data_IF_508959837838
#
_entry.id   IF_508959837838
#
_cell.length_a   1.000
_cell.length_b   1.000
_cell.length_c   1.000
_cell.angle_alpha   90.00
_cell.angle_beta   90.00
_cell.angle_gamma   90.00
#
_symmetry.space_group_name_H-M   'P 1'
#
loop_
_entity.id
_entity.type
_entity.pdbx_description
1 polymer ?
#
# COMPACT_ATOMS: atom_id res chain seq x y z
N UNK A 1 -38.88 -49.87 -11.46
CA UNK A 1 -37.88 -50.42 -12.20
C UNK A 1 -37.66 -48.99 -13.51
N UNK A 2 -36.87 -48.48 -13.27
CA UNK A 2 -36.03 -47.45 -14.47
C UNK A 2 -34.79 -47.36 -13.89
N UNK A 3 -34.33 -48.40 -14.37
CA UNK A 3 -32.61 -47.89 -14.45
C UNK A 3 -31.81 -47.09 -15.14
N UNK A 4 -31.34 -45.44 -15.05
CA UNK A 4 -30.91 -44.55 -15.83
C UNK A 4 -29.35 -45.17 -15.38
N UNK A 5 -28.32 -45.90 -16.13
CA UNK A 5 -27.11 -45.79 -15.97
C UNK A 5 -26.06 -44.69 -15.50
N UNK A 6 -25.62 -44.81 -15.16
CA UNK A 6 -24.57 -43.46 -14.83
C UNK A 6 -23.65 -43.72 -15.72
N UNK A 7 -23.57 -42.76 -16.59
CA UNK A 7 -22.21 -42.92 -17.87
C UNK A 7 -21.14 -42.81 -17.06
N UNK A 8 -20.17 -44.00 -17.51
CA UNK A 8 -19.14 -44.12 -16.91
C UNK A 8 -18.42 -42.53 -17.82
N UNK A 9 -17.94 -41.69 -16.86
CA UNK A 9 -16.91 -40.76 -16.83
C UNK A 9 -15.08 -40.91 -16.59
N UNK A 10 -14.28 -41.80 -17.62
CA UNK A 10 -12.85 -42.07 -16.73
C UNK A 10 -12.51 -41.06 -18.25
N UNK A 11 -12.51 -39.87 -17.51
CA UNK A 11 -11.59 -38.47 -18.09
C UNK A 11 -10.00 -38.69 -16.63
N UNK A 12 -9.32 -39.45 -16.97
CA UNK A 12 -8.10 -39.95 -16.02
C UNK A 12 -7.40 -38.31 -16.05
N UNK A 13 -8.08 -37.09 -15.19
CA UNK A 13 -7.67 -36.08 -14.50
C UNK A 13 -5.67 -36.14 -14.14
N UNK A 14 -5.01 -36.18 -15.66
CA UNK A 14 -3.91 -36.14 -14.87
C UNK A 14 -3.26 -34.57 -14.26
N UNK A 15 -2.93 -34.58 -13.32
CA UNK A 15 -2.86 -33.15 -13.07
C UNK A 15 -1.12 -33.10 -13.17
N UNK A 16 -0.65 -31.40 -13.40
CA UNK A 16 0.45 -31.71 -13.48
C UNK A 16 1.32 -30.80 -12.47
N UNK A 17 1.73 -31.60 -11.39
CA UNK A 17 2.77 -30.49 -10.65
C UNK A 17 4.38 -30.24 -10.57
N UNK A 18 4.99 -28.91 -10.22
CA UNK A 18 5.94 -28.66 -10.13
C UNK A 18 7.04 -29.31 -8.69
N UNK A 19 8.26 -30.02 -8.78
CA UNK A 19 8.67 -30.24 -7.66
C UNK A 19 9.92 -29.97 -7.36
N UNK A 20 10.17 -28.97 -6.37
CA UNK A 20 11.73 -28.33 -6.05
C UNK A 20 12.62 -29.31 -5.46
N UNK A 21 13.78 -29.13 -5.57
CA UNK A 21 14.68 -29.40 -4.41
C UNK A 21 15.03 -28.36 -3.41
N UNK A 22 14.60 -29.47 -1.86
CA UNK A 22 14.69 -28.13 -0.86
C UNK A 22 15.95 -27.72 -0.38
N UNK A 23 16.53 -26.22 -0.49
CA UNK A 23 17.49 -25.69 -0.48
C UNK A 23 18.17 -25.07 -1.55
N UNK A 24 17.56 -25.87 -3.10
CA UNK A 24 18.27 -25.56 -4.51
C UNK A 24 17.08 -25.52 -5.39
N UNK A 25 16.27 -24.46 -5.38
CA UNK A 25 14.97 -24.34 -6.19
C UNK A 25 15.92 -24.34 -8.34
N UNK A 26 16.75 -24.05 -8.23
CA UNK A 26 17.27 -24.44 -9.78
C UNK A 26 17.20 -25.81 -9.97
N UNK A 27 16.76 -26.71 -9.04
CA UNK A 27 16.35 -27.50 -9.47
C UNK A 27 14.95 -28.32 -9.50
N UNK A 28 14.59 -28.28 -10.48
CA UNK A 28 13.34 -29.65 -10.40
C UNK A 28 13.04 -30.10 -11.32
N UNK A 29 11.88 -30.28 -11.05
CA UNK A 29 11.16 -31.27 -12.21
C UNK A 29 9.09 -31.29 -12.14
N UNK A 30 8.51 -31.66 -13.69
CA UNK A 30 7.27 -31.17 -13.61
C UNK A 30 7.12 -33.14 -13.36
N UNK A 31 6.19 -33.26 -12.56
CA UNK A 31 5.57 -34.03 -12.39
C UNK A 31 3.93 -34.33 -12.61
N UNK A 32 3.47 -35.79 -12.77
CA UNK A 32 1.88 -35.93 -13.61
C UNK A 32 1.57 -36.83 -12.79
N UNK A 33 0.76 -36.42 -12.07
CA UNK A 33 0.10 -37.37 -10.81
C UNK A 33 -1.88 -37.93 -11.69
N UNK A 34 -1.38 -39.35 -11.73
CA UNK A 34 -2.74 -39.31 -11.86
C UNK A 34 -3.46 -40.06 -10.76
N UNK A 35 -4.99 -40.06 -11.01
CA UNK A 35 -5.90 -40.58 -9.62
C UNK A 35 -5.14 -41.78 -8.67
N UNK A 36 -4.71 -42.82 -9.17
CA UNK A 36 -3.86 -43.89 -8.31
C UNK A 36 -2.22 -43.83 -8.11
N UNK A 37 -1.70 -42.59 -8.26
CA UNK A 37 -0.08 -42.04 -7.90
C UNK A 37 -0.05 -41.92 -6.78
N UNK A 38 1.38 -42.92 -6.59
CA UNK A 38 1.26 -43.03 -5.17
C UNK A 38 2.47 -42.52 -4.62
N UNK A 39 2.71 -42.56 -2.99
CA UNK A 39 3.82 -41.46 -2.81
C UNK A 39 4.64 -42.21 -3.27
N UNK A 40 5.44 -43.85 -3.06
CA UNK A 40 6.17 -44.67 -3.99
C UNK A 40 6.40 -44.05 -5.19
N UNK A 41 5.25 -43.63 -6.39
CA UNK A 41 5.71 -43.21 -7.27
C UNK A 41 6.17 -41.98 -7.90
N UNK A 42 6.00 -41.42 -6.60
CA UNK A 42 6.81 -39.80 -6.86
C UNK A 42 7.91 -39.92 -6.41
N UNK A 43 8.26 -40.61 -5.53
CA UNK A 43 9.59 -40.59 -4.79
C UNK A 43 10.85 -40.88 -5.32
N UNK A 44 9.88 -42.37 -6.53
CA UNK A 44 10.99 -43.16 -7.49
C UNK A 44 11.38 -41.98 -8.64
N UNK A 45 10.45 -41.19 -9.29
CA UNK A 45 10.05 -40.35 -10.50
C UNK A 45 11.38 -39.15 -9.49
N UNK A 46 11.49 -38.81 -8.05
CA UNK A 46 12.36 -37.84 -7.53
C UNK A 46 13.77 -38.68 -7.33
N UNK A 47 13.32 -39.53 -7.22
CA UNK A 47 14.90 -40.09 -7.08
C UNK A 47 15.91 -40.18 -8.32
N UNK A 48 14.96 -40.70 -9.64
CA UNK A 48 15.74 -40.58 -11.07
C UNK A 48 16.09 -39.24 -11.28
N UNK A 49 15.30 -38.25 -10.97
CA UNK A 49 15.72 -36.53 -11.35
C UNK A 49 16.83 -35.93 -9.97
N UNK A 50 16.63 -36.32 -8.87
CA UNK A 50 17.34 -35.73 -7.85
C UNK A 50 18.25 -36.73 -7.14
N UNK A 51 18.47 -37.45 -7.37
CA UNK A 51 18.98 -38.47 -6.83
C UNK A 51 18.64 -39.12 -5.33
N UNK A 52 19.06 -40.46 -5.32
CA UNK A 52 18.03 -41.11 -3.78
C UNK A 52 18.22 -40.14 -2.93
N UNK A 53 16.67 -40.23 -2.16
CA UNK A 53 16.66 -39.63 -1.12
C UNK A 53 16.33 -40.22 0.09
N UNK A 54 17.27 -40.20 1.04
CA UNK A 54 17.38 -41.25 2.09
C UNK A 54 15.83 -41.61 2.80
N UNK A 55 15.47 -40.76 3.32
CA UNK A 55 14.04 -39.80 3.85
C UNK A 55 13.51 -38.88 2.81
N UNK A 56 12.46 -38.90 2.09
CA UNK A 56 11.62 -37.89 1.45
C UNK A 56 10.37 -37.44 2.58
N UNK A 57 10.62 -36.28 2.21
CA UNK A 57 9.73 -35.44 3.05
C UNK A 57 9.08 -34.09 1.91
N UNK A 58 8.34 -34.10 1.32
CA UNK A 58 7.55 -33.15 0.98
C UNK A 58 6.76 -31.87 1.13
N UNK A 59 6.84 -30.66 0.96
CA UNK A 59 6.58 -29.34 1.42
C UNK A 59 5.82 -28.70 0.40
N UNK A 60 5.13 -28.20 1.13
CA UNK A 60 3.91 -26.63 0.34
C UNK A 60 5.06 -25.44 0.19
N UNK A 61 5.11 -24.40 -0.79
CA UNK A 61 5.63 -22.96 -0.84
C UNK A 61 5.70 -22.19 0.61
N UNK A 62 4.80 -22.49 1.38
CA UNK A 62 4.43 -22.36 2.89
C UNK A 62 5.40 -22.80 3.71
N UNK A 63 6.05 -24.03 3.59
CA UNK A 63 6.84 -25.20 4.52
C UNK A 63 5.90 -26.25 5.20
N UNK A 64 4.74 -25.97 4.69
CA UNK A 64 3.49 -27.13 5.00
C UNK A 64 3.87 -27.82 4.88
N UNK A 65 4.14 -29.51 5.67
CA UNK A 65 5.06 -30.75 5.63
C UNK A 65 3.57 -31.53 4.35
N UNK A 66 3.36 -31.89 3.37
CA UNK A 66 2.85 -32.73 2.56
C UNK A 66 3.07 -34.72 3.53
N UNK A 67 1.59 -35.56 3.30
CA UNK A 67 2.06 -36.69 3.51
C UNK A 67 1.35 -37.55 2.47
N UNK A 68 1.40 -38.40 2.90
CA UNK A 68 0.98 -39.49 1.35
C UNK A 68 -0.42 -39.50 1.42
N UNK A 69 -1.20 -39.07 2.10
CA UNK A 69 -3.02 -39.35 2.51
C UNK A 69 -3.02 -37.82 1.34
N UNK A 70 -2.43 -37.04 1.36
CA UNK A 70 -2.44 -35.44 1.07
C UNK A 70 -2.15 -35.53 -0.56
N UNK A 71 -1.82 -36.71 -1.27
CA UNK A 71 -1.66 -36.95 -2.42
C UNK A 71 -2.78 -36.46 -3.40
N UNK A 72 -3.65 -37.26 -2.94
CA UNK A 72 -5.36 -37.11 -3.68
C UNK A 72 -5.70 -35.54 -3.75
N UNK A 73 -5.17 -34.69 -2.78
CA UNK A 73 -5.74 -33.33 -2.99
C UNK A 73 -4.79 -31.93 -3.57
N UNK A 74 -3.75 -33.16 -4.47
CA UNK A 74 -2.91 -31.57 -5.49
C UNK A 74 -3.80 -31.02 -6.02
N UNK A 75 -3.21 -29.67 -6.55
CA UNK A 75 -3.92 -29.60 -7.72
C UNK A 75 -2.78 -29.13 -8.83
N UNK A 76 -3.76 -28.61 -9.69
CA UNK A 76 -2.95 -28.63 -11.14
C UNK A 76 -2.45 -27.19 -10.99
N UNK A 77 -0.90 -27.11 -11.82
CA UNK A 77 0.14 -26.71 -12.02
C UNK A 77 0.75 -26.12 -10.05
N UNK A 78 0.60 -26.88 -9.15
CA UNK A 78 0.77 -26.78 -7.38
C UNK A 78 2.73 -26.89 -7.49
N UNK A 79 2.87 -26.36 -6.83
CA UNK A 79 4.49 -26.50 -6.66
C UNK A 79 4.88 -26.99 -4.69
N UNK A 80 5.45 -27.90 -4.80
CA UNK A 80 5.94 -28.44 -4.06
C UNK A 80 7.54 -28.70 -3.70
N UNK A 81 8.67 -28.59 -2.53
CA UNK A 81 9.79 -29.14 -2.18
C UNK A 81 10.11 -30.57 -1.73
N UNK A 82 10.96 -30.96 -2.13
CA UNK A 82 11.63 -32.17 -1.70
C UNK A 82 12.57 -31.97 -0.83
N UNK A 83 12.56 -32.95 0.17
CA UNK A 83 13.89 -33.02 0.98
C UNK A 83 14.22 -33.85 1.29
N UNK A 84 15.79 -34.47 1.67
CA UNK A 84 16.30 -35.73 1.86
C UNK A 84 16.26 -35.45 3.69
N UNK A 85 14.82 -35.58 4.05
CA UNK A 85 14.92 -35.43 5.68
C UNK A 85 15.37 -34.16 6.12
N UNK A 86 15.61 -33.60 6.08
CA UNK A 86 15.60 -31.64 6.49
C UNK A 86 14.48 -31.23 6.38
N UNK A 87 14.66 -30.03 7.31
CA UNK A 87 13.65 -29.29 7.12
C UNK A 87 13.06 -28.19 6.38
N UNK A 88 12.12 -27.97 6.07
CA UNK A 88 11.68 -27.48 4.53
C UNK A 88 12.38 -25.85 4.55
N UNK A 89 13.29 -26.16 4.08
CA UNK A 89 14.44 -24.55 3.05
C UNK A 89 13.69 -23.47 3.37
N UNK A 90 12.93 -22.17 3.69
CA UNK A 90 12.36 -21.27 3.34
C UNK A 90 13.03 -20.12 2.18
N UNK A 91 14.26 -20.73 2.33
CA UNK A 91 14.74 -19.56 1.30
C UNK A 91 14.72 -20.65 -0.24
N UNK A 92 14.32 -21.90 -0.03
CA UNK A 92 14.25 -23.20 -1.07
C UNK A 92 13.43 -22.22 -2.34
N UNK A 93 12.35 -21.60 -1.74
CA UNK A 93 11.30 -20.67 -2.75
C UNK A 93 11.82 -19.41 -3.31
N UNK A 94 12.87 -18.75 -2.77
CA UNK A 94 13.48 -17.31 -2.76
C UNK A 94 14.41 -17.86 -3.76
N UNK A 95 14.89 -19.15 -4.05
CA UNK A 95 16.35 -19.13 -4.72
C UNK A 95 15.97 -19.11 -6.38
N UNK A 96 14.05 -19.10 -6.53
CA UNK A 96 13.66 -19.09 -7.92
C UNK A 96 14.03 -18.18 -8.73
N UNK A 97 14.25 -16.99 -7.85
CA UNK A 97 14.74 -14.83 -8.03
C UNK A 97 16.39 -15.05 -8.04
N UNK A 98 16.78 -14.52 -9.13
CA UNK A 98 18.15 -14.42 -9.68
C UNK A 98 18.32 -12.56 -8.92
N UNK A 99 18.91 -12.71 -8.43
CA UNK A 99 19.16 -11.17 -7.42
C UNK A 99 20.22 -10.57 -8.61
N UNK A 100 19.99 -9.31 -9.39
CA UNK A 100 20.43 -8.49 -9.86
C UNK A 100 21.31 -7.36 -9.39
N UNK A 101 20.61 -6.38 -9.48
CA UNK A 101 21.10 -4.63 -8.95
C UNK A 101 20.06 -4.05 -8.21
N UNK A 102 20.58 -3.61 -7.17
CA UNK A 102 20.13 -2.79 -6.18
C UNK A 102 19.70 -1.70 -6.02
N UNK A 103 18.05 -1.70 -6.40
CA UNK A 103 16.77 -0.31 -7.22
C UNK A 103 16.91 0.84 -5.98
N UNK A 104 16.91 0.54 -4.48
CA UNK A 104 17.52 1.74 -3.30
C UNK A 104 17.54 0.99 -1.81
N UNK A 105 17.47 1.54 -1.13
CA UNK A 105 17.55 1.40 0.33
C UNK A 105 17.18 2.40 1.05
N UNK A 106 16.39 1.83 1.99
CA UNK A 106 15.42 3.06 3.43
C UNK A 106 15.72 2.34 4.48
N UNK A 107 15.20 3.52 5.56
CA UNK A 107 14.90 2.88 6.42
C UNK A 107 14.77 1.44 7.12
N UNK A 108 13.87 1.20 5.93
CA UNK A 108 13.10 -0.37 6.94
C UNK A 108 13.56 -1.35 6.23
N UNK A 109 14.57 -1.16 4.72
CA UNK A 109 15.26 -2.19 4.19
C UNK A 109 15.94 -2.07 2.97
N UNK A 110 15.63 -3.04 1.98
CA UNK A 110 16.63 -2.55 0.76
C UNK A 110 15.39 -3.06 -0.48
N UNK A 111 15.63 -2.49 -1.45
CA UNK A 111 14.86 -3.28 -2.99
C UNK A 111 16.00 -3.75 -3.98
N UNK A 112 15.62 -4.57 -4.50
CA UNK A 112 16.58 -5.37 -5.60
C UNK A 112 16.01 -5.43 -6.83
N UNK A 113 15.82 -5.38 -7.76
CA UNK A 113 15.91 -6.07 -9.41
C UNK A 113 16.23 -7.57 -8.90
N UNK A 114 15.64 -7.96 -9.80
CA UNK A 114 15.48 -9.74 -9.43
C UNK A 114 15.17 -10.41 -10.92
N UNK A 115 15.43 -11.19 -11.29
CA UNK A 115 15.21 -12.06 -12.86
C UNK A 115 14.23 -13.44 -11.92
N UNK A 116 13.17 -13.69 -12.35
CA UNK A 116 12.58 -15.43 -12.03
C UNK A 116 13.12 -16.12 -13.19
N UNK A 117 14.03 -17.23 -12.13
CA UNK A 117 14.95 -18.17 -13.15
C UNK A 117 13.82 -19.14 -14.25
N UNK A 118 12.60 -19.10 -13.68
CA UNK A 118 11.87 -20.13 -15.00
C UNK A 118 11.14 -19.21 -16.39
N UNK A 119 10.79 -17.95 -15.65
CA UNK A 119 10.08 -17.25 -16.66
C UNK A 119 10.74 -16.07 -17.75
N UNK A 120 11.27 -16.13 -16.54
CA UNK A 120 12.66 -14.44 -17.53
C UNK A 120 11.93 -13.25 -17.01
N UNK A 121 10.73 -13.26 -15.86
CA UNK A 121 10.38 -11.87 -15.80
C UNK A 121 11.01 -11.27 -14.74
N UNK A 122 11.35 -9.55 -14.89
CA UNK A 122 11.62 -9.09 -13.92
C UNK A 122 11.09 -8.52 -12.83
N UNK A 123 11.41 -8.87 -11.34
CA UNK A 123 10.78 -8.63 -10.39
C UNK A 123 11.58 -7.33 -9.28
N UNK A 124 10.66 -6.85 -8.60
CA UNK A 124 11.39 -5.88 -7.73
C UNK A 124 11.16 -7.10 -6.32
N UNK A 125 12.40 -7.13 -5.20
CA UNK A 125 12.80 -7.68 -4.22
C UNK A 125 12.52 -6.68 -3.35
N UNK A 126 11.01 -6.58 -2.15
CA UNK A 126 12.22 -5.51 -0.87
C UNK A 126 11.96 -6.91 -0.23
N UNK A 127 13.36 -6.94 0.69
CA UNK A 127 13.48 -7.63 1.80
C UNK A 127 13.25 -6.20 3.21
N UNK A 128 12.22 -6.98 4.23
CA UNK A 128 12.11 -5.92 5.21
C UNK A 128 12.62 -6.57 6.40
N UNK A 129 13.20 -5.87 7.12
CA UNK A 129 13.73 -6.06 8.52
C UNK A 129 12.14 -6.26 9.45
N UNK A 130 11.90 -7.17 10.19
CA UNK A 130 10.87 -7.47 10.86
C UNK A 130 11.61 -6.79 12.43
N UNK A 131 11.31 -6.00 12.60
CA UNK A 131 11.54 -5.45 14.03
C UNK A 131 10.55 -5.64 15.00
N UNK A 132 10.42 -6.63 16.06
CA UNK A 132 9.31 -6.64 16.97
C UNK A 132 9.28 -8.06 17.57
N UNK A 133 8.24 -8.42 18.17
CA UNK A 133 8.20 -9.53 18.88
C UNK A 133 7.68 -10.56 17.71
N UNK A 134 7.23 -11.66 18.35
CA UNK A 134 6.65 -12.70 17.56
C UNK A 134 4.98 -12.39 17.13
N UNK A 135 4.03 -11.42 17.83
CA UNK A 135 3.01 -11.00 17.49
C UNK A 135 2.97 -9.80 16.20
N UNK A 136 4.33 -8.71 16.68
CA UNK A 136 4.58 -8.02 15.42
C UNK A 136 4.79 -8.41 13.86
N UNK A 137 5.55 -9.46 13.65
CA UNK A 137 5.65 -10.64 12.98
C UNK A 137 4.78 -10.99 12.53
N UNK A 138 3.82 -11.78 12.73
CA UNK A 138 2.44 -11.97 12.71
C UNK A 138 1.51 -11.12 11.71
N UNK A 139 1.63 -10.36 12.57
CA UNK A 139 0.82 -8.86 11.58
C UNK A 139 1.52 -8.79 10.55
N UNK A 140 2.57 -8.04 10.58
CA UNK A 140 3.16 -7.88 9.25
C UNK A 140 3.52 -9.12 8.11
N UNK A 141 2.57 -10.39 8.48
CA UNK A 141 2.52 -11.56 7.10
C UNK A 141 1.03 -11.33 6.86
N UNK A 142 0.04 -11.25 7.94
CA UNK A 142 -1.14 -10.66 7.45
C UNK A 142 -1.43 -9.39 6.39
N UNK A 143 -0.41 -8.63 6.83
CA UNK A 143 -0.67 -7.13 6.54
C UNK A 143 0.14 -7.52 4.51
N UNK A 144 1.09 -8.13 4.32
CA UNK A 144 1.64 -8.56 3.22
C UNK A 144 0.16 -9.68 2.51
N UNK A 145 -0.25 -10.65 3.20
CA UNK A 145 -1.39 -11.62 2.60
C UNK A 145 -2.63 -9.89 2.32
N UNK A 146 -2.73 -8.72 2.97
CA UNK A 146 -3.82 -8.39 2.84
C UNK A 146 -3.50 -7.46 1.07
N UNK A 147 -2.49 -7.09 1.37
CA UNK A 147 -1.38 -6.47 0.02
C UNK A 147 -1.51 -7.11 -1.20
N UNK A 148 -1.12 -8.80 -1.27
CA UNK A 148 -0.97 -9.65 -2.07
C UNK A 148 -2.71 -9.91 -2.42
N UNK A 149 -3.61 -9.67 -1.56
CA UNK A 149 -5.37 -9.37 -2.42
C UNK A 149 -5.51 -8.47 -3.06
N UNK A 150 -4.70 -7.12 -2.95
CA UNK A 150 -5.36 -6.09 -4.00
C UNK A 150 -4.62 -6.17 -5.33
N UNK A 151 -5.96 -6.00 -6.24
CA UNK A 151 -5.56 -5.91 -7.61
C UNK A 151 -6.32 -4.49 -8.13
N UNK A 152 -5.32 -3.77 -8.73
CA UNK A 152 -5.96 -2.80 -9.52
C UNK A 152 -5.12 -1.93 -10.38
N UNK A 153 -5.43 -1.18 -11.09
CA UNK A 153 -3.89 -0.99 -12.27
C UNK A 153 -3.00 -0.05 -11.64
N UNK A 154 -3.42 0.84 -11.01
CA UNK A 154 -2.70 2.06 -10.02
C UNK A 154 -2.07 1.46 -9.52
N UNK A 155 -2.29 0.56 -8.24
CA UNK A 155 -1.18 -0.06 -7.14
C UNK A 155 -0.46 -1.48 -7.93
N UNK A 156 0.66 -1.45 -7.10
CA UNK A 156 1.54 -2.53 -7.54
C UNK A 156 1.14 -4.06 -7.24
N UNK A 157 1.50 -4.51 -8.01
CA UNK A 157 1.38 -6.06 -7.97
C UNK A 157 1.82 -6.49 -6.82
N UNK A 158 1.26 -7.07 -6.13
CA UNK A 158 2.53 -8.40 -4.98
C UNK A 158 2.44 -9.50 -5.59
N UNK A 159 3.58 -10.17 -6.14
CA UNK A 159 3.47 -11.48 -6.59
C UNK A 159 3.47 -12.84 -5.45
N UNK A 160 4.10 -12.05 -4.46
CA UNK A 160 4.52 -12.96 -3.06
C UNK A 160 4.87 -12.74 -1.77
N UNK A 161 5.32 -13.14 -0.74
CA UNK A 161 6.15 -12.87 0.38
C UNK A 161 6.81 -13.74 0.81
N UNK A 162 7.91 -14.09 1.66
CA UNK A 162 8.91 -15.29 1.90
C UNK A 162 8.95 -14.72 2.96
N UNK A 163 8.93 -15.45 4.52
CA UNK A 163 9.94 -15.26 5.70
C UNK A 163 11.32 -15.72 5.09
N UNK A 164 12.50 -14.84 6.01
CA UNK A 164 13.76 -15.01 5.73
C UNK A 164 14.63 -14.95 7.19
N UNK A 165 15.56 -15.56 6.63
CA UNK A 165 16.56 -15.61 8.34
C UNK A 165 16.94 -14.19 8.62
N UNK A 166 17.21 -14.52 10.09
CA UNK A 166 17.63 -13.16 11.09
C UNK A 166 16.15 -12.20 10.61
N UNK A 167 14.98 -12.81 11.07
CA UNK A 167 13.67 -11.94 11.30
C UNK A 167 13.54 -11.20 10.04
N UNK A 168 13.86 -11.40 8.41
CA UNK A 168 13.56 -11.11 7.69
C UNK A 168 12.03 -11.31 6.65
N UNK A 169 11.39 -10.47 6.05
CA UNK A 169 10.33 -10.78 4.98
C UNK A 169 11.34 -10.14 3.57
N UNK A 170 10.86 -11.10 2.45
CA UNK A 170 11.14 -10.57 1.24
C UNK A 170 9.82 -10.27 0.79
N UNK A 171 9.53 -9.19 0.03
CA UNK A 171 8.29 -9.09 -0.37
C UNK A 171 8.27 -8.77 -1.99
N UNK A 172 8.15 -10.07 -3.50
CA UNK A 172 8.41 -9.89 -4.53
C UNK A 172 6.80 -9.12 -5.22
N UNK A 173 7.09 -8.47 -6.23
CA UNK A 173 6.77 -7.30 -6.42
C UNK A 173 6.73 -6.77 -7.91
N UNK A 174 6.01 -6.13 -8.64
CA UNK A 174 6.24 -6.04 -10.42
C UNK A 174 6.96 -4.78 -10.28
N UNK A 175 8.28 -4.86 -10.98
CA UNK A 175 9.05 -4.02 -11.64
C UNK A 175 8.71 -3.21 -11.96
N UNK A 176 8.78 -1.98 -11.96
CA UNK A 176 8.12 -0.22 -12.70
C UNK A 176 9.25 0.12 -13.26
N UNK A 177 9.44 0.25 -14.29
CA UNK A 177 10.78 1.18 -15.20
C UNK A 177 10.51 2.52 -15.17
N UNK A 178 9.47 2.65 -14.82
CA UNK A 178 9.17 4.55 -15.16
C UNK A 178 9.67 5.45 -14.30
N UNK A 179 10.50 4.93 -13.65
CA UNK A 179 10.85 5.70 -12.23
C UNK A 179 9.89 6.53 -11.49
N UNK A 180 9.87 7.81 -10.98
CA UNK A 180 9.30 7.79 -9.71
C UNK A 180 8.53 9.34 -10.52
N UNK A 181 7.47 9.68 -9.80
CA UNK A 181 6.91 11.03 -10.17
C UNK A 181 7.59 12.04 -9.87
N UNK A 182 8.02 11.87 -8.70
CA UNK A 182 9.50 13.27 -7.97
C UNK A 182 9.99 13.52 -9.48
N UNK A 183 10.93 12.67 -10.29
CA UNK A 183 11.79 12.75 -10.66
C UNK A 183 11.07 13.41 -12.58
N UNK A 184 9.80 13.15 -12.86
CA UNK A 184 8.70 13.00 -13.44
C UNK A 184 8.47 15.07 -13.31
N UNK A 185 8.73 14.97 -12.38
CA UNK A 185 7.81 16.50 -11.59
C UNK A 185 9.15 17.47 -11.99
N UNK A 186 10.19 17.40 -11.66
CA UNK A 186 11.63 18.17 -11.94
C UNK A 186 12.02 18.01 -13.38
N UNK A 187 11.50 16.96 -13.89
CA UNK A 187 12.04 17.09 -15.72
C UNK A 187 10.94 17.79 -16.33
N UNK A 188 9.78 17.92 -15.85
CA UNK A 188 9.40 19.14 -16.64
C UNK A 188 9.49 20.50 -15.80
N UNK A 189 10.27 20.54 -15.20
CA UNK A 189 10.64 22.38 -14.50
C UNK A 189 10.38 22.62 -12.95
N UNK A 190 9.87 21.19 -12.16
CA UNK A 190 9.75 21.36 -10.92
C UNK A 190 7.99 21.47 -10.72
N UNK A 191 6.92 21.59 -11.68
CA UNK A 191 5.70 21.85 -11.54
C UNK A 191 4.87 21.25 -12.05
N UNK A 192 3.78 20.80 -12.33
CA UNK A 192 3.08 20.35 -13.61
C UNK A 192 2.23 21.64 -14.07
N UNK A 193 1.29 21.24 -15.19
CA UNK A 193 -0.02 21.95 -15.10
C UNK A 193 -1.46 21.10 -14.74
N UNK A 194 -2.59 22.27 -14.49
CA UNK A 194 -3.59 21.92 -14.01
C UNK A 194 -4.17 20.61 -14.35
N UNK A 195 -4.33 20.38 -15.67
CA UNK A 195 -4.79 19.08 -16.28
C UNK A 195 -3.66 18.12 -16.18
N UNK A 196 -2.02 18.28 -16.34
CA UNK A 196 -1.46 16.95 -16.05
C UNK A 196 -1.05 16.71 -14.80
N UNK A 197 -1.64 18.05 -13.46
CA UNK A 197 -1.80 17.42 -12.03
C UNK A 197 -3.04 16.68 -12.12
N UNK A 198 -4.26 16.92 -12.65
CA UNK A 198 -5.34 16.33 -12.62
C UNK A 198 -5.18 14.95 -13.07
N UNK A 199 -4.45 14.29 -14.20
CA UNK A 199 -4.73 12.98 -14.97
C UNK A 199 -3.81 12.09 -13.93
N UNK A 200 -2.70 12.95 -13.34
CA UNK A 200 -1.76 11.43 -12.36
C UNK A 200 -2.57 11.65 -10.88
N UNK A 201 -3.09 12.69 -10.31
CA UNK A 201 -4.06 12.68 -9.52
C UNK A 201 -5.26 11.82 -8.96
N UNK A 202 -5.78 12.09 -10.37
CA UNK A 202 -7.08 10.96 -10.40
C UNK A 202 -6.07 9.52 -10.49
N UNK A 203 -5.23 9.03 -10.51
CA UNK A 203 -4.87 7.89 -10.42
C UNK A 203 -4.61 7.66 -9.37
N UNK A 204 -4.02 8.40 -8.60
CA UNK A 204 -3.75 8.65 -6.70
C UNK A 204 -4.89 8.02 -6.37
N UNK A 205 -5.88 9.32 -6.27
CA UNK A 205 -7.36 8.60 -5.78
C UNK A 205 -8.02 7.68 -6.44
N UNK A 206 -8.18 6.77 -7.28
CA UNK A 206 -8.39 5.88 -7.76
C UNK A 206 -7.92 4.66 -6.86
N UNK A 207 -6.65 4.60 -6.85
CA UNK A 207 -5.60 3.60 -6.08
C UNK A 207 -6.27 3.73 -4.36
N UNK A 208 -5.85 4.97 -3.79
CA UNK A 208 -6.44 4.97 -2.20
C UNK A 208 -7.88 4.77 -2.05
N UNK A 209 -8.88 5.02 -2.90
CA UNK A 209 -10.09 4.75 -2.41
C UNK A 209 -10.29 3.70 -2.63
N UNK A 210 -9.98 2.65 -3.67
CA UNK A 210 -9.99 1.17 -3.59
C UNK A 210 -9.00 0.45 -2.36
N UNK A 211 -7.82 0.84 -1.83
CA UNK A 211 -7.16 0.53 -0.56
C UNK A 211 -8.20 1.05 0.71
N UNK A 212 -8.77 1.98 1.16
CA UNK A 212 -9.51 2.35 1.85
C UNK A 212 -10.86 1.90 1.84
N UNK A 213 -11.55 1.13 0.57
CA UNK A 213 -12.75 0.25 0.39
C UNK A 213 -12.49 -1.36 0.63
N UNK A 214 -11.01 -1.41 1.11
CA UNK A 214 -10.55 -3.17 1.35
C UNK A 214 -9.72 -2.41 2.62
N UNK A 215 -9.94 -1.68 3.34
CA UNK A 215 -9.81 -1.17 4.99
C UNK A 215 -8.23 -1.20 4.75
N UNK A 216 -7.66 -1.01 3.51
CA UNK A 216 -6.18 -0.68 4.08
C UNK A 216 -5.72 0.75 3.80
N UNK A 217 -4.80 1.13 4.73
CA UNK A 217 -4.22 2.81 4.57
C UNK A 217 -2.66 3.09 4.27
N UNK A 218 -2.40 3.46 3.41
CA UNK A 218 -0.93 3.46 2.97
C UNK A 218 0.19 4.23 3.84
N UNK A 219 -0.29 5.25 4.47
CA UNK A 219 0.70 5.95 5.81
C UNK A 219 1.67 6.52 5.48
N UNK A 220 2.24 6.05 4.23
CA UNK A 220 3.56 6.76 3.88
C UNK A 220 3.59 7.30 2.36
N UNK A 221 2.60 7.88 1.61
CA UNK A 221 2.16 8.30 1.45
C UNK A 221 2.93 9.37 0.67
N UNK A 222 3.58 9.19 -0.65
CA UNK A 222 4.35 10.55 -0.98
C UNK A 222 4.87 10.25 -2.65
N UNK A 223 5.85 11.46 -2.98
CA UNK A 223 5.77 11.33 -4.69
C UNK A 223 6.85 10.74 -5.22
N UNK A 224 7.53 9.79 -4.17
CA UNK A 224 8.84 8.52 -4.46
C UNK A 224 7.72 7.56 -4.13
N UNK A 225 7.12 7.15 -3.66
CA UNK A 225 6.22 6.15 -3.72
C UNK A 225 5.33 5.94 -4.50
N UNK A 226 4.88 7.02 -5.66
CA UNK A 226 4.74 6.81 -7.01
C UNK A 226 5.04 6.73 -8.16
N UNK A 227 5.45 5.49 -8.56
CA UNK A 227 5.96 5.04 -9.91
C UNK A 227 5.41 4.79 -11.11
N UNK A 228 5.79 5.47 -12.20
CA UNK A 228 5.56 4.79 -13.58
C UNK A 228 5.84 3.55 -14.14
N UNK A 229 5.08 2.91 -14.72
CA UNK A 229 4.65 1.54 -15.32
C UNK A 229 6.40 1.75 -16.12
N UNK A 230 6.26 2.11 -17.12
CA UNK A 230 7.32 2.66 -17.81
C UNK A 230 7.74 3.65 -18.41
N UNK A 231 9.11 3.79 -18.71
CA UNK A 231 9.91 5.67 -19.17
C UNK A 231 8.27 6.37 -20.07
N UNK A 232 8.08 5.75 -20.72
CA UNK A 232 7.28 6.42 -21.62
C UNK A 232 5.28 6.43 -21.72
N UNK A 233 5.18 5.75 -20.38
CA UNK A 233 3.93 5.57 -20.26
C UNK A 233 3.49 7.06 -19.20
N UNK A 234 1.92 7.15 -19.01
CA UNK A 234 1.47 8.07 -17.66
C UNK A 234 0.73 7.69 -16.79
N UNK A 235 1.13 5.61 -17.16
CA UNK A 235 0.06 5.33 -16.00
C UNK A 235 1.25 5.33 -14.60
N UNK A 236 0.79 5.29 -13.86
CA UNK A 236 1.42 5.57 -12.23
C UNK A 236 0.64 4.49 -11.28
N UNK A 237 1.40 3.97 -10.26
CA UNK A 237 1.24 3.15 -9.92
C UNK A 237 1.75 3.54 -8.18
N UNK A 238 0.92 3.38 -7.29
CA UNK A 238 1.16 3.20 -5.95
C UNK A 238 2.23 1.90 -4.93
N UNK A 239 2.89 2.32 -4.87
CA UNK A 239 4.15 1.37 -4.33
C UNK A 239 4.33 1.70 -2.47
N UNK A 240 4.69 0.92 -2.51
CA UNK A 240 5.51 0.80 -0.52
C UNK A 240 4.11 1.17 0.07
N UNK A 241 3.40 0.89 0.28
CA UNK A 241 1.84 0.29 1.50
C UNK A 241 3.07 0.02 2.47
N UNK A 242 2.65 0.88 3.90
CA UNK A 242 3.19 0.44 4.49
C UNK A 242 3.47 -0.75 5.31
N UNK A 243 3.68 -1.86 4.89
CA UNK A 243 4.41 -3.48 5.33
C UNK A 243 5.74 -3.20 6.83
N UNK A 244 5.91 -2.13 7.17
CA UNK A 244 6.23 -2.03 8.14
C UNK A 244 5.82 -0.74 9.76
N UNK A 245 4.82 -0.61 8.99
CA UNK A 245 3.78 0.77 9.59
C UNK A 245 3.08 0.74 10.97
N UNK A 246 3.04 -0.75 11.67
CA UNK A 246 2.29 -0.66 12.83
C UNK A 246 3.04 0.22 13.94
N UNK A 247 4.43 0.50 13.61
CA UNK A 247 4.32 1.46 14.97
C UNK A 247 4.05 3.07 14.25
N UNK A 248 3.28 3.87 14.54
CA UNK A 248 2.83 5.28 14.81
C UNK A 248 4.67 5.34 15.77
N UNK A 249 5.07 6.38 14.83
CA UNK A 249 6.46 6.36 15.47
C UNK A 249 5.99 7.62 16.37
N UNK A 250 6.15 6.64 18.20
CA UNK A 250 5.65 7.40 19.21
C UNK A 250 7.21 8.26 19.61
N UNK A 251 8.27 8.42 18.69
CA UNK A 251 9.07 9.13 18.78
C UNK A 251 9.49 9.89 17.39
N UNK A 252 9.30 10.59 17.33
CA UNK A 252 9.24 11.95 16.11
C UNK A 252 11.19 12.13 15.59
N UNK A 253 11.72 11.67 16.85
CA UNK A 253 13.12 11.95 16.34
C UNK A 253 13.99 11.07 15.25
N UNK A 254 13.71 10.27 15.13
CA UNK A 254 14.03 9.45 13.77
C UNK A 254 12.86 9.68 12.55
N UNK A 255 12.40 10.38 12.37
CA UNK A 255 11.18 10.51 11.54
C UNK A 255 12.40 11.56 9.90
N UNK A 256 12.69 10.64 8.96
CA UNK A 256 13.24 11.56 7.77
C UNK A 256 12.60 12.65 7.70
N UNK A 257 13.23 13.90 7.50
CA UNK A 257 12.57 15.47 7.13
C UNK A 257 11.62 15.11 5.87
N UNK A 258 11.77 14.56 4.50
CA UNK A 258 11.28 14.28 3.39
C UNK A 258 10.05 13.52 3.70
N UNK A 259 10.12 12.35 4.65
CA UNK A 259 8.63 12.05 5.15
C UNK A 259 7.55 12.65 5.97
N UNK A 260 8.63 13.61 6.53
CA UNK A 260 8.03 14.74 7.67
C UNK A 260 6.83 15.46 6.89
N UNK A 261 7.30 15.55 5.81
CA UNK A 261 6.34 17.25 5.47
C UNK A 261 4.88 16.60 4.61
N UNK A 262 5.04 15.03 4.90
CA UNK A 262 3.90 14.91 4.04
C UNK A 262 2.79 13.79 5.24
N UNK A 263 3.14 13.96 6.62
CA UNK A 263 2.71 13.34 7.87
C UNK A 263 1.48 14.47 8.08
N UNK A 264 0.33 14.14 8.54
CA UNK A 264 -0.71 14.43 9.05
C UNK A 264 -0.66 15.22 10.52
N UNK A 265 -1.17 16.91 10.46
CA UNK A 265 -1.04 17.22 11.97
C UNK A 265 -1.15 16.49 13.25
N UNK A 266 -2.53 15.55 13.61
CA UNK A 266 -2.74 14.59 14.41
C UNK A 266 -2.04 13.53 14.75
N UNK A 267 -1.19 13.46 13.74
CA UNK A 267 0.17 12.06 14.24
C UNK A 267 1.22 12.92 14.71
N UNK A 268 1.63 14.29 13.99
CA UNK A 268 2.64 14.62 14.85
C UNK A 268 2.80 15.38 15.95
N UNK A 269 1.45 16.08 16.37
CA UNK A 269 0.69 16.02 17.97
C UNK A 269 0.50 14.89 18.50
N UNK A 270 1.06 13.78 18.17
CA UNK A 270 0.84 12.56 19.34
C UNK A 270 -0.47 12.15 19.45
N UNK A 271 -1.88 12.96 18.88
CA UNK A 271 -3.34 12.94 19.57
C UNK A 271 -3.87 12.01 18.70
N UNK A 272 -3.25 10.60 18.41
CA UNK A 272 -3.57 9.60 17.86
C UNK A 272 -3.71 8.06 18.60
N UNK A 273 -4.73 7.91 18.72
CA UNK A 273 -4.71 6.49 19.16
C UNK A 273 -4.65 4.93 18.29
N UNK A 274 -4.89 5.64 16.55
CA UNK A 274 -5.57 5.01 15.70
C UNK A 274 -5.18 5.23 14.19
N UNK A 275 -4.42 5.23 13.79
CA UNK A 275 -4.38 5.50 12.22
C UNK A 275 -5.60 5.03 11.52
N UNK A 276 -6.56 6.71 11.36
CA UNK A 276 -7.88 6.50 10.39
C UNK A 276 -7.05 7.01 8.83
N UNK A 277 -8.06 5.98 7.77
CA UNK A 277 -7.72 6.99 6.29
C UNK A 277 -7.46 8.13 5.89
N UNK A 278 -8.03 8.90 6.73
CA UNK A 278 -7.94 11.16 6.73
C UNK A 278 -6.12 11.08 6.77
N UNK A 279 -5.18 10.32 6.86
CA UNK A 279 -4.06 10.87 7.04
C UNK A 279 -3.50 10.20 5.89
N UNK A 280 -3.60 9.57 4.84
CA UNK A 280 -3.57 9.59 3.52
C UNK A 280 -3.82 10.15 2.53
N UNK A 281 -5.24 11.09 3.22
CA UNK A 281 -5.58 12.53 2.50
C UNK A 281 -5.12 14.01 2.42
N UNK A 282 -4.77 13.84 3.65
CA UNK A 282 -3.32 14.79 3.94
C UNK A 282 -2.61 14.72 3.15
N UNK A 283 -1.53 13.52 3.00
CA UNK A 283 -1.01 12.92 2.14
C UNK A 283 -0.79 13.42 0.64
N UNK A 284 -1.80 13.25 0.42
CA UNK A 284 -2.91 13.24 -0.99
C UNK A 284 -2.98 14.79 -1.53
N UNK A 285 -3.37 15.74 -0.36
CA UNK A 285 -3.09 17.12 -0.23
C UNK A 285 -2.13 17.86 -0.72
N UNK A 286 -0.88 17.27 0.01
CA UNK A 286 0.19 18.03 0.52
C UNK A 286 1.17 17.59 -1.51
N UNK A 287 0.99 16.25 -2.04
CA UNK A 287 1.34 15.61 -2.87
C UNK A 287 0.62 16.80 -4.12
N UNK A 288 -0.77 16.86 -4.28
CA UNK A 288 -1.59 17.69 -5.18
C UNK A 288 -0.78 19.19 -5.09
N UNK A 289 -0.66 19.83 -3.59
CA UNK A 289 0.12 20.90 -3.54
C UNK A 289 1.48 21.18 -4.08
N UNK A 290 2.29 20.44 -3.68
CA UNK A 290 3.67 19.83 -4.48
C UNK A 290 3.67 19.81 -5.92
N UNK A 291 2.62 19.24 -6.83
CA UNK A 291 2.34 19.13 -8.05
C UNK A 291 1.83 20.29 -8.48
N UNK A 292 2.12 20.89 -8.32
CA UNK A 292 0.61 22.19 -8.81
C UNK A 292 2.00 23.54 -8.52
N UNK A 293 2.37 23.79 -7.56
CA UNK A 293 3.39 24.90 -7.00
C UNK A 293 5.01 24.40 -6.98
N UNK A 294 5.36 23.21 -7.39
CA UNK A 294 6.84 22.83 -6.82
C UNK A 294 7.13 23.12 -5.57
N UNK A 295 6.75 23.24 -4.69
CA UNK A 295 6.81 23.27 -3.40
C UNK A 295 5.88 22.84 -2.40
N UNK A 296 6.42 22.11 -0.86
CA UNK A 296 5.29 21.88 0.21
C UNK A 296 4.57 23.44 0.56
N UNK A 297 3.46 22.91 1.23
CA UNK A 297 2.62 24.69 1.77
C UNK A 297 3.25 24.73 2.99
N UNK A 298 3.27 23.54 3.66
CA UNK A 298 4.50 23.74 5.72
C UNK A 298 5.98 23.20 5.53
N UNK A 299 6.77 24.52 5.40
CA UNK A 299 8.36 24.23 5.11
C UNK A 299 8.98 24.83 6.56
N UNK A 300 9.69 24.53 6.71
CA UNK A 300 10.75 25.30 8.14
C UNK A 300 12.33 24.93 7.55
N UNK A 301 12.90 25.84 8.23
CA UNK A 301 14.39 25.58 8.34
C UNK A 301 14.65 24.31 9.58
N UNK A 302 14.02 24.32 10.64
CA UNK A 302 14.02 22.75 11.30
C UNK A 302 13.37 21.56 11.22
N UNK A 303 13.22 20.49 11.50
CA UNK A 303 12.11 19.59 12.27
C UNK A 303 10.97 20.16 13.00
N UNK A 304 11.32 21.05 13.52
CA UNK A 304 10.63 21.73 14.41
C UNK A 304 9.98 22.39 13.86
N UNK A 305 10.75 23.43 13.34
CA UNK A 305 9.58 24.60 12.34
C UNK A 305 8.91 23.76 11.27
N UNK A 306 9.02 22.84 11.01
CA UNK A 306 8.11 22.08 9.75
C UNK A 306 7.06 21.78 10.81
N UNK A 307 7.12 20.91 11.74
CA UNK A 307 6.55 20.06 12.72
C UNK A 307 5.27 21.90 13.16
N UNK A 308 5.73 22.66 13.74
CA UNK A 308 5.28 23.69 14.22
C UNK A 308 4.11 24.29 12.94
N UNK A 309 4.56 24.52 11.65
CA UNK A 309 3.88 25.11 10.65
C UNK A 309 2.55 23.69 10.27
N UNK A 310 3.13 22.77 9.87
CA UNK A 310 1.85 22.00 9.86
C UNK A 310 0.92 21.67 10.92
N UNK A 311 1.38 21.94 11.99
CA UNK A 311 -0.13 21.95 12.53
C UNK A 311 -0.75 23.34 13.21
N UNK A 312 0.10 24.68 13.03
CA UNK A 312 -0.61 25.69 13.80
C UNK A 312 -0.35 27.08 12.73
N UNK A 313 0.09 27.13 11.50
CA UNK A 313 0.29 27.82 9.97
C UNK A 313 -0.82 27.38 9.38
N UNK A 314 -1.35 28.18 9.33
CA UNK A 314 -2.29 28.41 7.72
C UNK A 314 -2.36 28.03 6.29
N UNK A 315 -2.88 27.34 5.91
CA UNK A 315 -2.48 27.40 4.04
C UNK A 315 -2.58 28.61 3.21
N UNK A 316 -1.50 28.53 2.70
CA UNK A 316 -1.59 29.79 1.79
C UNK A 316 -1.02 29.09 0.23
N UNK A 317 -1.64 29.98 -0.62
CA UNK A 317 -1.67 29.93 -2.14
C UNK A 317 -0.95 30.95 -2.66
N UNK A 318 0.40 30.95 -3.61
CA UNK A 318 1.13 32.30 -3.78
C UNK A 318 0.12 32.63 -4.85
N UNK A 319 0.71 33.47 -5.64
CA UNK A 319 -0.24 34.55 -6.85
C UNK A 319 -0.26 32.97 -7.89
N UNK A 320 -1.70 32.46 -8.22
CA UNK A 320 -1.48 31.68 -9.29
C UNK A 320 -2.89 31.62 -10.44
N UNK A 321 -2.80 30.96 -11.16
CA UNK A 321 -4.22 30.80 -12.15
C UNK A 321 -4.72 29.66 -12.44
N UNK A 322 -4.57 29.12 -11.03
CA UNK A 322 -5.66 27.57 -10.83
C UNK A 322 -6.54 28.04 -10.83
N UNK A 323 -7.70 27.16 -10.91
CA UNK A 323 -8.95 27.17 -10.88
C UNK A 323 -9.34 26.96 -9.52
N UNK A 324 -10.79 28.06 -8.76
CA UNK A 324 -11.05 27.56 -7.80
C UNK A 324 -11.94 26.27 -7.32
N UNK A 325 -11.91 25.59 -8.18
CA UNK A 325 -12.27 23.86 -7.62
C UNK A 325 -10.84 23.33 -7.07
N UNK A 326 -10.04 23.63 -8.05
CA UNK A 326 -8.53 22.61 -6.87
C UNK A 326 -7.86 23.78 -6.33
N UNK A 327 -8.06 24.60 -6.04
CA UNK A 327 -7.87 25.67 -4.45
C UNK A 327 -9.13 24.75 -3.60
N UNK A 328 -10.26 24.71 -3.65
CA UNK A 328 -11.27 24.54 -2.56
C UNK A 328 -11.23 22.77 -2.45
N UNK A 329 -10.63 22.47 -3.77
CA UNK A 329 -10.11 20.74 -3.38
C UNK A 329 -9.24 20.62 -1.84
N UNK A 330 -7.82 21.47 -2.01
CA UNK A 330 -6.47 21.69 -1.84
C UNK A 330 -6.93 22.19 -0.39
N UNK A 331 -8.34 23.07 0.09
CA UNK A 331 -8.52 23.94 1.41
C UNK A 331 -9.06 22.70 1.89
N UNK A 332 -9.95 21.81 1.92
CA UNK A 332 -10.48 20.71 2.11
C UNK A 332 -9.42 19.09 2.82
N UNK A 333 -8.41 19.04 1.95
CA UNK A 333 -7.80 17.75 1.88
C UNK A 333 -6.65 18.19 3.10
N UNK A 334 -6.49 19.73 3.05
CA UNK A 334 -5.94 20.08 3.91
C UNK A 334 -6.03 20.79 5.28
N UNK A 335 -7.64 20.19 5.27
CA UNK A 335 -8.10 20.70 6.78
C UNK A 335 -7.17 19.59 7.96
N UNK A 336 -6.70 20.86 8.75
CA UNK A 336 -6.33 20.26 9.93
C UNK A 336 -7.18 19.00 10.92
N UNK A 337 -8.22 19.78 10.60
CA UNK A 337 -9.44 19.10 12.21
C UNK A 337 -9.64 17.43 10.80
N UNK A 338 -9.05 16.17 11.70
CA UNK A 338 -9.18 15.50 10.99
C UNK A 338 -10.39 14.65 10.45
N UNK A 339 -11.49 14.82 11.72
CA UNK A 339 -12.74 14.88 11.18
C UNK A 339 -13.71 15.74 10.20
N UNK A 340 -13.35 16.77 9.90
CA UNK A 340 -13.34 18.09 9.12
C UNK A 340 -12.89 17.83 7.73
N UNK A 341 -11.56 17.12 7.67
CA UNK A 341 -11.25 16.48 6.53
C UNK A 341 -12.12 15.80 5.59
N UNK A 342 -11.91 15.94 3.99
CA UNK A 342 -12.92 15.34 3.30
C UNK A 342 -12.12 13.97 3.24
N UNK A 343 -13.57 13.35 2.93
CA UNK A 343 -13.55 12.24 2.72
C UNK A 343 -13.24 11.39 1.38
N UNK A 344 -12.52 10.32 1.50
CA UNK A 344 -12.00 9.52 0.20
C UNK A 344 -13.22 9.96 -1.17
N UNK A 345 -14.25 8.91 -0.69
CA UNK A 345 -15.61 9.31 -1.61
C UNK A 345 -15.81 10.57 -2.67
N UNK A 346 -15.66 11.71 -0.98
CA UNK A 346 -15.97 13.31 -1.68
C UNK A 346 -14.73 13.59 -2.45
N UNK A 347 -13.27 13.33 -2.35
CA UNK A 347 -12.04 13.76 -3.22
C UNK A 347 -13.02 13.18 -4.87
N UNK A 348 -13.26 11.53 -5.06
CA UNK A 348 -13.12 11.24 -5.83
C UNK A 348 -14.40 11.63 -6.92
N UNK A 349 -15.07 12.15 -5.78
CA UNK A 349 -16.32 12.27 -7.32
C UNK A 349 -15.87 14.00 -6.75
N UNK A 350 -15.47 14.57 -6.62
CA UNK A 350 -15.63 16.08 -6.33
C UNK A 350 -14.79 16.58 -8.28
N UNK A 351 -15.85 17.68 -8.46
CA UNK A 351 -15.66 17.90 -9.59
C UNK A 351 -14.51 18.28 -10.00
N UNK A 352 -13.60 18.66 -9.65
CA UNK A 352 -12.24 18.92 -10.33
C UNK A 352 -11.61 17.69 -10.88
N UNK A 353 -11.33 16.32 -10.08
CA UNK A 353 -11.02 15.50 -10.46
C UNK A 353 -11.56 14.60 -11.65
N UNK A 354 -12.76 14.83 -11.59
CA UNK A 354 -13.97 14.20 -12.69
C UNK A 354 -13.80 15.46 -13.92
N UNK A 355 -13.23 16.12 -14.50
CA UNK A 355 -13.05 17.49 -15.24
C UNK A 355 -13.67 17.12 -16.44
N UNK A 356 -12.84 16.21 -17.34
CA UNK A 356 -13.06 15.35 -18.17
C UNK A 356 -13.88 14.90 -18.55
N UNK A 357 -14.90 14.01 -17.56
CA UNK A 357 -16.44 13.38 -17.88
C UNK A 357 -17.46 14.80 -17.60
N UNK A 358 -16.94 16.14 -17.84
CA UNK A 358 -18.00 16.66 -18.12
C UNK A 358 -18.03 16.52 -19.31
N UNK A 359 -19.96 16.88 -19.96
CA UNK A 359 -20.10 16.94 -21.31
C UNK A 359 -19.91 18.95 -20.92
N UNK A 360 -20.40 19.06 -22.64
CA UNK A 360 -19.66 20.51 -22.41
C UNK A 360 -21.04 21.20 -22.15
N UNK A 361 -21.77 20.93 -21.97
CA UNK A 361 -23.16 21.63 -21.38
C UNK A 361 -22.98 21.41 -19.75
N UNK A 362 -22.03 20.94 -19.29
CA UNK A 362 -21.69 20.89 -18.05
C UNK A 362 -20.83 21.37 -17.31
N UNK A 363 -19.80 22.18 -18.71
CA UNK A 363 -18.92 22.69 -18.34
C UNK A 363 -19.31 24.43 -18.45
N UNK A 364 -19.93 24.84 -19.37
CA UNK A 364 -21.04 26.03 -19.44
C UNK A 364 -21.89 26.35 -18.50
N UNK A 365 -22.25 25.28 -17.68
CA UNK A 365 -23.10 25.97 -16.58
C UNK A 365 -21.86 26.39 -15.29
N UNK A 366 -20.83 25.30 -15.25
CA UNK A 366 -20.05 25.84 -14.07
C UNK A 366 -19.35 27.41 -14.34
N UNK A 367 -18.76 27.78 -15.94
CA UNK A 367 -18.52 29.01 -16.05
C UNK A 367 -19.30 30.04 -16.24
N UNK A 368 -20.91 30.11 -15.40
CA UNK A 368 -21.85 30.86 -15.09
C UNK A 368 -21.88 30.65 -13.90
N UNK A 369 -21.38 30.78 -12.50
CA UNK A 369 -21.66 30.53 -11.59
C UNK A 369 -21.12 32.44 -11.21
N UNK A 370 -21.86 33.08 -10.64
CA UNK A 370 -21.30 34.33 -10.04
C UNK A 370 -20.07 34.10 -9.22
N UNK A 371 -18.93 35.02 -9.70
CA UNK A 371 -17.99 35.30 -8.84
C UNK A 371 -18.46 35.81 -7.66
N UNK A 372 -18.39 35.34 -6.30
CA UNK A 372 -18.65 36.16 -5.05
C UNK A 372 -17.82 37.16 -4.70
N UNK A 373 -18.85 38.32 -5.17
CA UNK A 373 -18.54 39.80 -4.80
C UNK A 373 -19.98 41.14 -5.27
N UNK A 374 -20.92 40.01 -3.69
CA UNK A 374 -22.16 40.92 -3.41
C UNK A 374 -22.37 40.62 -1.96
N UNK A 375 -21.80 41.39 -1.03
CA UNK A 375 -22.03 41.96 0.79
C UNK A 375 -23.59 42.41 0.53
N UNK A 376 -24.24 41.53 1.13
CA UNK A 376 -25.71 42.16 1.06
C UNK A 376 -25.78 42.37 2.71
N UNK A 377 -25.26 43.93 2.81
CA UNK A 377 -25.76 44.43 3.86
C UNK A 377 -26.74 44.05 4.57
N UNK A 378 -27.19 43.59 5.95
CA UNK A 378 -28.13 43.05 6.75
C UNK A 378 -27.93 44.85 7.71
N UNK A 379 -28.94 45.35 7.70
CA UNK A 379 -29.61 46.46 8.99
C UNK A 379 -29.98 46.05 10.30
N UNK A 380 -30.19 46.03 11.48
CA UNK A 380 -29.69 45.56 13.00
C UNK A 380 -31.46 45.59 13.03
N UNK A 381 -32.09 44.56 13.67
CA UNK A 381 -33.34 44.65 14.07
C UNK A 381 -33.11 44.21 16.19
N UNK A 382 -33.31 45.05 16.86
CA UNK A 382 -33.56 45.54 17.91
C UNK A 382 -33.99 43.95 18.97
N UNK A 383 -32.54 44.55 20.08
CA UNK A 383 -32.94 43.96 21.55
C UNK A 383 -34.31 43.91 22.07
N UNK A 384 -34.64 42.95 22.97
CA UNK A 384 -35.43 43.04 24.31
C UNK A 384 -34.14 42.79 25.81
N UNK A 385 -33.96 43.94 26.47
CA UNK A 385 -33.59 43.54 27.54
C UNK A 385 -34.57 42.76 28.78
N UNK A 386 -34.25 41.93 30.26
CA UNK A 386 -33.13 41.97 30.90
C UNK A 386 -33.60 41.06 32.17
N UNK A 387 -32.50 40.73 32.80
CA UNK A 387 -32.29 40.36 34.19
C UNK A 387 -31.33 38.91 34.86
N UNK A 388 -30.35 39.08 34.72
CA UNK A 388 -29.51 38.91 36.20
C UNK A 388 -29.91 37.70 36.86
N UNK A 389 -28.83 37.15 37.62
CA UNK A 389 -28.62 37.01 38.60
C UNK A 389 -27.65 35.83 38.37
N UNK A 390 -26.26 35.01 39.01
CA UNK A 390 -25.19 34.51 39.52
C UNK A 390 -25.61 34.49 41.05
N UNK A 391 -25.08 33.29 41.82
CA UNK A 391 -23.93 33.73 42.01
C UNK A 391 -23.76 31.43 41.89
N UNK A 392 -22.62 31.33 42.04
CA UNK A 392 -21.47 30.16 42.23
C UNK A 392 -21.59 30.24 43.58
N UNK A 393 -21.27 28.76 44.92
CA UNK A 393 -20.15 28.55 44.39
C UNK A 393 -20.02 27.08 44.90
N UNK A 394 -18.50 26.30 44.56
CA UNK A 394 -18.39 25.24 45.67
C UNK A 394 -18.52 24.24 45.16
N UNK A 395 -17.67 22.99 45.00
CA UNK A 395 -17.44 21.89 44.81
C UNK A 395 -16.10 21.32 44.73
N UNK A 396 -14.99 21.46 45.81
CA UNK A 396 -13.62 20.59 45.68
C UNK A 396 -13.59 19.00 46.03
N UNK A 397 -13.29 18.67 45.08
CA UNK A 397 -12.65 17.22 45.71
C UNK A 397 -11.05 17.01 44.67
N UNK A 398 -10.36 16.58 45.56
CA UNK A 398 -9.05 16.17 45.19
C UNK A 398 -8.48 14.95 45.28
N UNK A 399 -8.07 14.61 44.11
CA UNK A 399 -6.94 13.59 44.41
C UNK A 399 -7.54 11.97 44.81
N UNK A 400 -6.54 10.97 44.55
CA UNK A 400 -5.51 10.51 42.88
C UNK A 400 -5.42 9.30 42.90
N UNK A 401 -4.62 9.21 41.56
CA UNK A 401 -3.61 8.17 41.26
C UNK A 401 -3.84 6.39 40.96
N UNK A 402 -3.02 6.32 40.20
CA UNK A 402 -2.59 4.74 39.82
C UNK A 402 -3.14 3.46 39.37
N UNK A 403 -2.50 2.93 37.59
CA UNK A 403 -2.47 1.42 38.20
C UNK A 403 -1.46 1.94 36.91
N UNK A 404 0.24 1.33 37.23
CA UNK A 404 1.25 0.71 36.60
C UNK A 404 0.74 -0.38 35.99
N UNK A 405 0.84 -1.24 34.59
CA UNK A 405 2.18 -2.23 34.44
C UNK A 405 1.52 -2.61 32.87
#
# INVERSE_FOLDING_TARGET
MMYEEYDDFPLCFVKAIRVYLNGDSSKYTDLKIAQNTTWSDIQIQLDQKFGKFKEMRLFTQQGVEIFDDDVKFFKDGQSFYASRGDEFDPYSPFSQYETMKQLGEGGFGYVTLAKHRITGELVAIKIIKMIGNAQDIELNFREAEVLRSLSHKNIVKVFNSYALKNTQMAVIMEYLEGGELSDRLKQKGGRFSEEEACKYFRQIVYAISYCHQKNVVHRDLKLENLLFTSPDSDELKAIDFGIAGIQCPTNTDHVNIGSLHYMAPEILAGRVTRVSTSVDIWAMGIILYKMLFGNVPFNGKTQQDIINNIINKELYFPPNNLSEEVITLLNQMLEKNNEQRLRITDVEYHPWVNTEQRTPQQKQMFLQLPSEGSIRKARPSASPRARSKSPNPSGILKHPNIFKL
#
